data_IF_111744962131
#
_entry.id   IF_111744962131
#
_cell.length_a   1.000
_cell.length_b   1.000
_cell.length_c   1.000
_cell.angle_alpha   90.00
_cell.angle_beta   90.00
_cell.angle_gamma   90.00
#
_symmetry.space_group_name_H-M   'P 1'
#
loop_
_entity.id
_entity.type
_entity.pdbx_description
1 polymer ?
#
# COMPACT_ATOMS: atom_id res chain seq x y z
N UNK A 1 -41.15 -33.86 12.29
CA UNK A 1 -41.40 -32.87 11.30
C UNK A 1 -40.87 -31.58 12.06
N UNK A 2 -39.59 -31.13 11.18
CA UNK A 2 -39.28 -29.51 11.68
C UNK A 2 -39.64 -29.40 12.94
N UNK A 3 -38.21 -29.21 13.28
CA UNK A 3 -36.79 -28.11 13.41
C UNK A 3 -36.73 -26.69 13.47
N UNK A 4 -36.47 -26.12 14.71
CA UNK A 4 -36.07 -24.92 14.82
C UNK A 4 -34.93 -24.40 16.02
N UNK A 5 -33.85 -24.75 14.42
CA UNK A 5 -32.31 -24.42 15.17
C UNK A 5 -32.19 -22.81 15.29
N UNK A 6 -31.36 -22.58 16.23
CA UNK A 6 -30.88 -21.19 16.77
C UNK A 6 -29.30 -21.54 16.01
N UNK A 7 -29.31 -21.17 14.89
CA UNK A 7 -28.09 -20.98 14.47
C UNK A 7 -27.77 -18.99 14.57
N UNK A 8 -27.34 -19.07 15.85
CA UNK A 8 -26.00 -18.08 15.70
C UNK A 8 -25.20 -18.01 15.29
N UNK A 9 -25.88 -16.80 14.01
CA UNK A 9 -24.78 -16.66 13.45
C UNK A 9 -23.57 -15.27 13.65
N UNK A 10 -22.47 -15.72 14.54
CA UNK A 10 -21.61 -15.46 14.85
C UNK A 10 -21.11 -15.03 13.08
N UNK A 11 -21.26 -13.96 12.44
CA UNK A 11 -20.62 -13.62 11.38
C UNK A 11 -18.91 -12.92 12.22
N UNK A 12 -17.99 -14.06 12.35
CA UNK A 12 -16.73 -14.04 12.44
C UNK A 12 -15.79 -13.32 11.06
N UNK A 13 -16.26 -11.95 10.70
CA UNK A 13 -15.30 -11.42 10.14
C UNK A 13 -14.04 -11.37 10.20
N UNK A 14 -13.59 -13.10 9.85
CA UNK A 14 -11.97 -13.32 9.58
C UNK A 14 -11.58 -11.95 8.67
N UNK A 15 -11.12 -10.89 9.40
CA UNK A 15 -10.61 -10.02 9.30
C UNK A 15 -9.09 -11.15 8.19
N UNK A 16 -9.24 -11.49 7.30
CA UNK A 16 -8.07 -11.83 6.70
C UNK A 16 -7.46 -10.62 6.31
N UNK A 17 -6.31 -10.50 7.53
CA UNK A 17 -5.02 -9.53 7.24
C UNK A 17 -4.12 -10.41 6.60
N UNK A 18 -4.78 -9.94 4.96
CA UNK A 18 -3.77 -9.96 3.95
C UNK A 18 -2.22 -10.06 4.34
N UNK A 19 -1.53 -11.22 4.00
CA UNK A 19 -0.22 -11.31 4.06
C UNK A 19 0.41 -9.99 2.87
N UNK A 20 0.53 -8.81 3.38
CA UNK A 20 0.52 -7.51 2.71
C UNK A 20 0.07 -6.50 2.84
N UNK A 21 -1.11 -6.62 3.72
CA UNK A 21 -1.75 -5.27 4.34
C UNK A 21 -0.59 -4.58 4.87
N UNK A 22 -0.59 -3.00 5.20
CA UNK A 22 0.70 -2.34 6.19
C UNK A 22 -0.30 -2.75 7.34
N UNK A 23 1.03 -2.85 8.06
CA UNK A 23 0.14 -2.49 9.83
C UNK A 23 0.04 -1.22 10.28
N UNK A 24 -1.02 -0.91 11.48
CA UNK A 24 -0.88 0.57 12.15
C UNK A 24 -0.18 1.15 12.21
N UNK A 25 1.49 0.05 12.27
CA UNK A 25 2.60 1.26 12.81
C UNK A 25 2.83 1.67 11.59
N UNK A 26 2.88 1.03 10.66
CA UNK A 26 3.43 1.70 9.30
C UNK A 26 2.43 2.84 8.92
N UNK A 27 0.98 2.57 9.15
CA UNK A 27 0.10 3.94 8.36
C UNK A 27 0.49 5.36 9.34
N UNK A 28 0.27 4.83 10.55
CA UNK A 28 0.82 6.05 11.55
C UNK A 28 1.93 6.56 11.45
N UNK A 29 3.06 6.34 10.50
CA UNK A 29 4.41 7.47 10.38
C UNK A 29 4.22 8.09 9.06
N UNK A 30 4.38 9.89 9.20
CA UNK A 30 4.50 10.45 8.63
C UNK A 30 5.10 10.71 7.47
N UNK A 31 4.40 10.83 6.26
CA UNK A 31 4.98 10.29 4.92
C UNK A 31 6.67 11.45 4.33
N UNK A 32 7.16 10.99 4.14
CA UNK A 32 8.71 11.92 3.55
C UNK A 32 8.49 12.50 2.26
N UNK A 33 7.61 11.94 1.21
CA UNK A 33 7.23 12.42 0.06
C UNK A 33 5.60 12.26 0.05
N UNK A 34 4.89 13.21 -0.94
CA UNK A 34 3.79 13.23 -1.13
C UNK A 34 4.16 13.94 -2.56
N UNK A 35 3.37 13.23 -3.40
CA UNK A 35 3.19 13.80 -4.59
C UNK A 35 1.93 13.87 -5.17
N UNK A 36 1.19 14.48 -6.43
CA UNK A 36 -0.01 14.07 -6.91
C UNK A 36 -0.15 13.86 -8.31
N UNK A 37 -0.42 12.88 -9.50
CA UNK A 37 -0.80 12.32 -10.79
C UNK A 37 -1.89 12.56 -11.34
N UNK A 38 -1.55 13.20 -12.54
CA UNK A 38 -2.98 13.05 -13.50
C UNK A 38 -2.94 11.43 -14.08
N UNK A 39 -2.51 10.61 -13.83
CA UNK A 39 -1.82 9.05 -14.61
C UNK A 39 -2.92 8.76 -13.41
N UNK A 40 -4.02 7.30 -13.68
CA UNK A 40 -4.68 6.03 -13.01
C UNK A 40 -3.60 6.11 -12.08
N UNK A 41 -4.36 5.44 -11.25
CA UNK A 41 -4.05 4.99 -9.52
C UNK A 41 -3.27 3.29 -10.11
N UNK A 42 -3.58 2.40 -11.46
CA UNK A 42 -2.98 1.36 -12.38
C UNK A 42 -1.74 2.06 -12.51
N UNK A 43 -1.63 3.21 -13.11
CA UNK A 43 -0.53 3.40 -14.27
C UNK A 43 0.68 3.58 -12.84
N UNK A 44 0.33 4.67 -12.10
CA UNK A 44 1.19 4.74 -11.10
C UNK A 44 1.95 3.41 -10.49
N UNK A 45 0.86 2.43 -9.67
CA UNK A 45 1.01 1.37 -9.03
C UNK A 45 1.74 0.55 -9.88
N UNK A 46 1.89 0.24 -11.39
CA UNK A 46 3.06 -0.04 -11.93
C UNK A 46 4.39 0.62 -12.34
N UNK A 47 4.34 1.93 -12.20
CA UNK A 47 5.14 2.78 -12.38
C UNK A 47 5.91 3.22 -10.93
N UNK A 48 5.67 2.76 -10.05
CA UNK A 48 6.18 2.41 -8.85
C UNK A 48 7.27 1.55 -8.42
N UNK A 49 6.47 -0.23 -8.73
CA UNK A 49 6.92 -1.18 -8.99
C UNK A 49 8.17 -1.54 -9.56
N UNK A 50 8.11 -1.25 -10.73
CA UNK A 50 8.91 -0.75 -11.78
C UNK A 50 10.66 0.51 -11.23
N UNK A 51 10.22 1.00 -10.65
CA UNK A 51 10.81 2.26 -10.07
C UNK A 51 11.54 1.84 -8.84
N UNK A 52 11.09 0.97 -7.89
CA UNK A 52 11.62 0.18 -6.46
C UNK A 52 12.10 -1.53 -6.68
N UNK A 53 12.65 -1.81 -8.11
CA UNK A 53 12.76 -3.40 -8.37
C UNK A 53 13.82 -3.60 -8.01
N UNK A 54 14.98 -2.38 -7.86
CA UNK A 54 16.22 -3.00 -7.33
C UNK A 54 16.17 -2.75 -5.34
N UNK A 55 15.07 -2.21 -5.00
CA UNK A 55 14.50 -2.47 -3.66
C UNK A 55 14.43 -4.04 -2.79
N UNK A 56 13.57 -4.39 -3.71
CA UNK A 56 13.05 -6.33 -3.42
C UNK A 56 11.75 -6.27 -4.34
N UNK A 57 11.28 -7.24 -4.10
CA UNK A 57 10.06 -7.44 -4.94
C UNK A 57 8.95 -7.20 -3.97
N UNK A 58 7.44 -6.00 -4.60
CA UNK A 58 6.87 -5.52 -4.26
C UNK A 58 5.71 -6.41 -3.60
N UNK A 59 4.91 -6.09 -2.38
CA UNK A 59 3.84 -6.30 -1.78
C UNK A 59 3.17 -5.83 -2.22
N UNK A 60 1.94 -5.70 -3.22
CA UNK A 60 0.47 -4.87 -3.08
C UNK A 60 -0.55 -5.12 -2.36
N UNK A 61 -1.59 -4.80 -2.07
CA UNK A 61 -2.16 -5.09 -1.22
C UNK A 61 -3.23 -3.60 -1.10
N UNK A 62 -4.63 -4.03 -1.12
CA UNK A 62 -6.21 -2.84 -2.05
C UNK A 62 -6.96 -2.20 -0.54
N UNK A 63 -7.15 -1.63 -0.34
CA UNK A 63 -8.38 -0.99 0.68
C UNK A 63 -9.19 -0.12 -0.59
N UNK A 64 -10.83 0.20 0.27
CA UNK A 64 -11.29 1.09 -0.80
C UNK A 64 -10.78 2.36 -0.61
N UNK A 65 -10.57 2.89 -1.90
CA UNK A 65 -9.96 4.44 -2.06
C UNK A 65 -8.58 4.15 -2.10
N UNK A 66 -7.82 3.05 -1.68
CA UNK A 66 -6.63 2.88 -1.81
C UNK A 66 -5.52 1.93 -2.06
N UNK A 67 -4.36 1.71 -2.43
CA UNK A 67 -3.50 1.27 -2.65
C UNK A 67 -2.30 1.15 -2.08
N UNK A 68 -2.03 -0.30 -1.11
CA UNK A 68 -0.36 -0.34 -0.37
C UNK A 68 0.46 -1.29 -1.52
N UNK A 69 1.47 -0.51 -1.79
CA UNK A 69 2.72 -1.37 -2.41
C UNK A 69 4.11 -1.08 -1.10
N UNK A 70 4.27 -1.99 -0.69
CA UNK A 70 5.52 -2.18 0.50
C UNK A 70 6.60 -3.24 -0.46
N UNK A 71 7.59 -2.59 0.16
CA UNK A 71 9.12 -2.83 -0.32
C UNK A 71 10.27 -3.09 0.45
N UNK A 72 10.80 -4.16 1.03
CA UNK A 72 11.52 -4.44 1.89
C UNK A 72 11.11 -5.78 2.55
N UNK A 73 11.37 -5.49 3.76
CA UNK A 73 11.34 -6.55 4.99
C UNK A 73 10.35 -5.43 5.57
N UNK A 74 9.06 -6.10 6.29
CA UNK A 74 8.00 -5.69 6.44
C UNK A 74 7.92 -5.24 7.81
N UNK A 75 8.93 -6.15 8.60
CA UNK A 75 9.03 -6.11 10.29
C UNK A 75 9.98 -4.84 10.30
N UNK A 76 11.18 -4.91 9.81
CA UNK A 76 12.21 -3.99 10.22
C UNK A 76 12.41 -2.97 9.63
N UNK A 77 12.09 -2.92 8.19
CA UNK A 77 12.12 -1.79 7.48
C UNK A 77 11.52 -1.76 5.75
N UNK A 78 10.33 -1.52 6.17
CA UNK A 78 9.07 -1.30 4.86
C UNK A 78 9.20 0.09 4.31
N UNK A 79 9.76 0.68 3.00
CA UNK A 79 9.35 1.25 2.07
C UNK A 79 7.55 1.18 2.00
N UNK A 80 6.98 2.12 2.40
CA UNK A 80 5.23 1.51 1.88
C UNK A 80 5.05 3.21 1.10
N UNK A 81 4.22 2.26 0.08
CA UNK A 81 4.06 3.58 -0.90
C UNK A 81 2.04 3.67 -0.52
N UNK A 82 1.77 4.73 -0.32
CA UNK A 82 0.09 4.51 -0.51
C UNK A 82 -0.17 5.54 -1.84
N UNK A 83 -1.08 5.14 -2.43
CA UNK A 83 -1.87 5.39 -4.23
C UNK A 83 -2.57 5.45 -3.20
N UNK A 84 -3.64 6.94 -2.92
CA UNK A 84 -5.18 7.05 -3.33
C UNK A 84 -5.64 7.15 -4.32
N UNK A 85 -6.78 6.33 -4.73
CA UNK A 85 -7.96 6.35 -5.84
C UNK A 85 -8.77 7.58 -6.36
N UNK A 86 -8.32 8.82 -5.54
CA UNK A 86 -9.09 10.40 -6.04
C UNK A 86 -8.18 10.57 -7.19
N UNK A 87 -8.81 11.66 -7.79
CA UNK A 87 -8.71 12.38 -8.43
C UNK A 87 -7.93 13.82 -8.49
N UNK A 88 -6.71 14.42 -8.64
CA UNK A 88 -5.70 13.51 -9.00
C UNK A 88 -4.93 12.61 -8.38
N UNK A 89 -4.50 11.62 -8.77
CA UNK A 89 -4.38 10.73 -8.09
C UNK A 89 -2.89 10.88 -7.02
N UNK A 90 -3.57 10.58 -5.65
CA UNK A 90 -2.01 11.20 -4.56
C UNK A 90 -1.50 9.98 -4.19
N UNK A 91 0.11 10.30 -3.99
CA UNK A 91 1.09 9.39 -3.67
C UNK A 91 1.97 9.74 -2.54
N UNK A 92 1.40 9.06 -1.62
CA UNK A 92 2.25 9.45 -0.27
C UNK A 92 3.44 8.12 0.12
N UNK A 93 4.63 8.48 0.33
CA UNK A 93 6.14 7.60 0.49
C UNK A 93 6.12 7.59 2.07
N UNK A 94 5.59 6.66 2.83
CA UNK A 94 5.95 6.45 4.04
C UNK A 94 7.45 6.31 4.30
N UNK A 95 8.15 6.39 5.27
CA UNK A 95 9.72 6.37 5.40
C UNK A 95 10.31 4.64 5.73
N UNK A 96 11.30 4.39 4.86
CA UNK A 96 12.37 3.20 5.50
C UNK A 96 13.71 4.07 5.26
N UNK A 97 14.40 3.27 5.93
CA UNK A 97 15.96 3.43 5.42
C UNK A 97 16.41 3.36 3.87
N UNK A 98 15.95 2.25 3.62
CA UNK A 98 16.40 1.75 1.85
C UNK A 98 15.96 3.31 1.09
N UNK A 99 15.22 4.47 1.37
CA UNK A 99 14.64 5.38 0.39
C UNK A 99 15.18 6.65 0.52
N UNK A 100 16.83 6.22 -0.38
CA UNK A 100 17.86 7.28 -0.43
C UNK A 100 17.36 8.33 -1.33
N UNK A 101 18.03 9.34 -2.19
CA UNK A 101 17.77 10.39 -2.76
C UNK A 101 17.59 9.73 -4.21
N UNK A 102 17.71 8.57 -4.47
CA UNK A 102 17.77 8.00 -5.76
C UNK A 102 16.30 7.55 -6.46
N UNK A 103 15.77 6.61 -4.87
CA UNK A 103 14.75 6.47 -4.75
C UNK A 103 13.30 6.82 -4.97
N UNK A 104 13.73 7.97 -4.53
CA UNK A 104 12.30 9.16 -4.09
C UNK A 104 12.59 9.86 -5.72
N UNK A 105 14.09 10.05 -6.25
CA UNK A 105 13.89 10.63 -7.85
C UNK A 105 13.13 9.39 -8.68
N UNK A 106 13.69 8.20 -8.95
CA UNK A 106 12.36 7.30 -9.27
C UNK A 106 11.03 7.69 -9.06
N UNK A 107 10.79 7.87 -8.12
CA UNK A 107 9.24 7.71 -7.53
C UNK A 107 8.41 8.67 -8.56
N UNK A 108 9.64 10.08 -7.88
CA UNK A 108 9.11 11.29 -8.86
C UNK A 108 8.10 10.89 -10.15
N UNK A 109 9.21 10.03 -10.98
CA UNK A 109 8.75 10.23 -12.22
C UNK A 109 7.62 9.53 -12.57
N UNK A 110 6.50 8.84 -11.43
CA UNK A 110 5.24 8.47 -11.72
C UNK A 110 4.96 9.05 -11.47
N UNK A 111 4.86 10.47 -10.84
CA UNK A 111 3.57 11.45 -10.36
C UNK A 111 3.68 12.67 -12.02
N UNK A 112 4.54 12.44 -12.57
CA UNK A 112 4.69 13.25 -13.79
C UNK A 112 4.26 12.71 -14.79
#
# INVERSE_FOLDING_TARGET
>A
MIATQLAALLVGVLTQVSAGAPSPKMLARDPVMTLTSGQSPDAVQQCVGLALDGIGRPLASREPGKRFVTFGNIETSPVLITIYEETPTRIEVRRSFALNKKWRNRIRFCAS
#
